data_IF_656519593772
#
_entry.id   IF_656519593772
#
_cell.length_a   1.000
_cell.length_b   1.000
_cell.length_c   1.000
_cell.angle_alpha   90.00
_cell.angle_beta   90.00
_cell.angle_gamma   90.00
#
_symmetry.space_group_name_H-M   'P 1'
#
loop_
_entity.id
_entity.type
_entity.pdbx_description
1 polymer ?
#
# COMPACT_ATOMS: atom_id res chain seq x y z
N UNK A 1 27.35 -76.92 -14.00
CA UNK A 1 28.18 -77.74 -13.40
C UNK A 1 29.19 -77.34 -12.77
N UNK A 2 28.97 -76.54 -11.82
CA UNK A 2 29.59 -76.03 -10.13
C UNK A 2 30.43 -74.30 -10.84
N UNK A 3 30.86 -73.37 -10.12
CA UNK A 3 30.65 -73.60 -8.29
C UNK A 3 30.94 -71.96 -8.26
N UNK A 4 30.26 -70.87 -7.96
CA UNK A 4 30.40 -69.61 -7.37
C UNK A 4 32.36 -70.05 -6.13
N UNK A 5 32.61 -68.80 -6.01
CA UNK A 5 33.13 -68.04 -5.16
C UNK A 5 32.07 -66.59 -4.59
N UNK A 6 32.53 -66.21 -4.30
CA UNK A 6 32.25 -64.63 -3.26
C UNK A 6 33.61 -64.30 -3.38
N UNK A 7 33.75 -63.13 -3.37
CA UNK A 7 34.65 -62.28 -3.08
C UNK A 7 34.33 -60.68 -2.69
N UNK A 8 34.91 -60.53 -1.43
CA UNK A 8 34.27 -58.96 -0.69
C UNK A 8 34.65 -57.68 -1.59
N UNK A 9 33.83 -56.83 -1.80
CA UNK A 9 34.31 -55.34 -1.44
C UNK A 9 34.40 -54.72 -0.11
N UNK A 10 35.38 -54.39 0.49
CA UNK A 10 35.83 -53.51 1.46
C UNK A 10 35.45 -52.24 0.74
N UNK A 11 34.99 -51.34 1.11
CA UNK A 11 34.63 -50.33 0.91
C UNK A 11 34.97 -49.47 2.57
N UNK A 12 36.46 -49.22 2.69
CA UNK A 12 37.04 -48.39 3.44
C UNK A 12 36.41 -46.58 3.02
N UNK A 13 35.52 -46.63 3.45
CA UNK A 13 35.19 -45.04 3.46
C UNK A 13 35.48 -44.70 4.86
N UNK A 14 36.58 -43.79 4.65
CA UNK A 14 37.23 -43.62 5.95
C UNK A 14 36.04 -42.44 6.49
N UNK A 15 35.47 -42.34 7.44
CA UNK A 15 34.84 -41.27 7.88
C UNK A 15 35.65 -40.05 8.35
N UNK A 16 35.57 -39.18 7.41
CA UNK A 16 35.76 -38.02 7.68
C UNK A 16 35.14 -37.04 7.87
N UNK A 17 34.89 -36.97 9.62
CA UNK A 17 34.23 -36.26 10.53
C UNK A 17 33.68 -34.98 9.85
N UNK A 18 33.51 -34.93 8.54
CA UNK A 18 33.01 -32.97 8.30
C UNK A 18 32.23 -32.90 10.43
N UNK A 19 33.46 -32.09 10.57
CA UNK A 19 33.09 -30.78 12.07
C UNK A 19 32.33 -30.31 11.14
N UNK A 20 30.61 -30.61 11.82
CA UNK A 20 29.46 -30.10 11.66
C UNK A 20 29.35 -28.68 12.17
N UNK A 21 30.35 -27.70 11.70
CA UNK A 21 29.96 -26.28 12.19
C UNK A 21 28.82 -25.56 12.53
N UNK A 22 28.30 -25.35 13.54
CA UNK A 22 27.06 -24.37 14.20
C UNK A 22 26.79 -23.30 13.45
N UNK A 23 25.72 -23.01 12.65
CA UNK A 23 25.57 -21.68 12.31
C UNK A 23 23.90 -21.78 12.87
N UNK A 24 24.42 -19.96 12.45
CA UNK A 24 22.99 -19.51 13.23
C UNK A 24 22.48 -18.56 12.06
N UNK A 25 21.29 -18.13 11.88
CA UNK A 25 20.26 -17.41 11.46
C UNK A 25 19.69 -16.51 11.72
N UNK A 26 19.58 -15.16 12.02
CA UNK A 26 18.95 -14.04 11.99
C UNK A 26 18.12 -13.54 10.95
N UNK A 27 16.67 -13.25 10.48
CA UNK A 27 16.14 -12.30 9.80
C UNK A 27 15.25 -11.40 10.29
N UNK A 28 15.59 -10.51 9.80
CA UNK A 28 14.94 -9.23 10.80
C UNK A 28 14.77 -8.27 9.25
N UNK A 29 13.36 -7.54 9.63
CA UNK A 29 12.81 -6.40 8.56
C UNK A 29 13.97 -5.49 8.46
N UNK A 30 13.93 -4.61 7.34
CA UNK A 30 15.33 -3.72 7.29
C UNK A 30 15.09 -2.80 7.59
N UNK A 31 13.75 -2.64 7.97
CA UNK A 31 13.21 -1.33 8.76
C UNK A 31 12.32 -1.58 10.21
N UNK A 32 12.70 -1.23 11.26
CA UNK A 32 11.71 -1.17 11.95
C UNK A 32 11.04 -0.29 12.50
N UNK A 33 9.92 -0.54 13.02
CA UNK A 33 8.84 0.76 13.39
C UNK A 33 8.67 0.76 14.78
N UNK A 34 8.59 1.75 15.85
CA UNK A 34 8.61 1.62 16.80
C UNK A 34 6.70 1.36 17.43
N UNK A 35 6.42 0.69 18.72
CA UNK A 35 5.29 0.27 18.49
C UNK A 35 4.81 -0.74 18.24
N UNK A 36 5.24 -1.40 17.13
CA UNK A 36 4.71 -2.19 16.09
C UNK A 36 5.22 -3.73 16.58
N UNK A 37 4.39 -4.45 16.71
CA UNK A 37 5.23 -5.95 16.51
C UNK A 37 4.90 -6.22 15.94
N UNK A 38 6.54 -6.61 15.52
CA UNK A 38 7.00 -7.57 14.21
C UNK A 38 7.71 -8.66 14.30
N UNK A 39 7.78 -9.47 13.36
CA UNK A 39 8.50 -10.99 13.93
C UNK A 39 9.85 -11.04 12.97
N UNK A 40 10.46 -11.85 13.64
CA UNK A 40 11.89 -11.93 13.76
C UNK A 40 12.29 -13.36 13.52
N UNK A 41 12.97 -14.22 12.36
CA UNK A 41 13.38 -15.74 12.37
C UNK A 41 14.98 -15.54 13.12
N UNK A 42 14.72 -16.57 14.33
CA UNK A 42 15.85 -16.84 15.11
C UNK A 42 16.34 -18.58 14.29
N UNK A 43 17.12 -18.80 13.52
CA UNK A 43 17.50 -20.29 13.51
C UNK A 43 19.04 -20.95 14.26
N UNK A 44 18.81 -21.83 14.66
CA UNK A 44 20.26 -22.42 14.63
C UNK A 44 20.57 -24.07 13.72
N UNK A 45 21.52 -24.28 13.80
CA UNK A 45 22.07 -25.68 12.84
C UNK A 45 23.12 -26.24 13.69
N UNK A 46 23.08 -27.95 13.53
CA UNK A 46 23.74 -28.63 13.53
C UNK A 46 24.33 -28.29 15.46
N UNK A 47 22.98 -28.14 15.82
CA UNK A 47 22.93 -28.55 17.37
C UNK A 47 22.15 -29.82 17.96
N UNK A 48 22.14 -29.86 19.21
CA UNK A 48 21.68 -31.46 19.71
C UNK A 48 21.07 -30.80 20.98
N UNK A 49 21.40 -29.96 21.57
CA UNK A 49 20.94 -29.36 22.85
C UNK A 49 20.49 -28.47 22.86
N UNK A 50 19.06 -27.78 23.13
CA UNK A 50 18.06 -27.20 23.20
C UNK A 50 18.95 -25.79 23.88
N UNK A 51 18.52 -24.83 23.15
CA UNK A 51 19.28 -23.54 23.38
C UNK A 51 18.30 -22.21 23.74
N UNK A 52 18.54 -21.53 24.90
CA UNK A 52 17.90 -20.11 25.00
C UNK A 52 18.72 -19.21 24.33
N UNK A 53 17.64 -18.64 22.93
CA UNK A 53 18.19 -17.24 22.21
C UNK A 53 17.44 -15.74 22.88
N UNK A 54 18.60 -15.14 23.45
CA UNK A 54 17.94 -13.91 24.21
C UNK A 54 18.20 -12.86 22.74
N UNK A 55 17.46 -12.18 22.67
CA UNK A 55 17.41 -11.08 21.78
C UNK A 55 17.06 -9.52 22.57
N UNK A 56 18.17 -8.75 22.46
CA UNK A 56 18.22 -7.36 22.89
C UNK A 56 17.81 -6.46 21.64
N UNK A 57 17.02 -5.40 22.25
CA UNK A 57 16.90 -4.23 20.89
C UNK A 57 17.32 -2.82 21.94
N UNK A 58 18.32 -2.16 21.40
CA UNK A 58 19.45 -1.45 22.13
C UNK A 58 18.71 0.02 21.12
N UNK A 59 18.98 1.44 21.83
CA UNK A 59 18.94 2.38 21.04
C UNK A 59 20.91 2.61 20.30
N UNK A 60 20.61 3.25 19.69
CA UNK A 60 21.87 3.44 18.89
C UNK A 60 22.93 4.79 19.40
N UNK A 61 24.18 4.50 19.80
CA UNK A 61 24.40 3.68 19.78
C UNK A 61 25.26 2.41 21.16
N UNK A 62 23.80 1.93 21.13
CA UNK A 62 23.76 0.68 22.37
C UNK A 62 23.97 1.46 23.96
N UNK A 63 23.04 2.47 24.44
CA UNK A 63 22.59 3.39 25.65
C UNK A 63 21.85 2.54 26.52
N UNK A 64 20.96 2.59 25.64
CA UNK A 64 19.39 2.15 26.54
C UNK A 64 18.88 0.89 25.88
N UNK A 65 18.29 0.26 27.00
CA UNK A 65 17.42 -1.61 26.01
C UNK A 65 16.35 -0.71 25.80
N UNK A 66 15.76 -0.82 24.58
CA UNK A 66 14.12 -1.17 24.45
C UNK A 66 13.57 -2.01 24.48
N UNK A 67 14.24 -3.32 24.27
CA UNK A 67 12.98 -4.42 24.41
C UNK A 67 14.21 -5.59 24.70
N UNK A 68 13.48 -6.95 25.77
CA UNK A 68 14.45 -7.62 25.23
C UNK A 68 13.40 -8.62 25.56
N UNK A 69 13.86 -9.74 24.96
CA UNK A 69 13.23 -11.08 24.74
C UNK A 69 13.74 -12.20 24.89
N UNK A 70 13.45 -13.65 24.96
CA UNK A 70 14.07 -14.73 24.37
C UNK A 70 13.11 -15.67 23.66
N UNK A 71 13.88 -16.76 23.12
CA UNK A 71 13.21 -17.69 22.31
C UNK A 71 13.59 -18.96 22.61
N UNK A 72 13.20 -20.20 22.51
CA UNK A 72 13.80 -21.26 22.86
C UNK A 72 14.19 -22.17 21.70
N UNK A 73 15.12 -22.76 21.32
CA UNK A 73 15.26 -23.57 19.87
C UNK A 73 16.09 -24.82 20.70
N UNK A 74 14.71 -25.90 20.39
CA UNK A 74 15.14 -27.15 20.26
C UNK A 74 14.85 -28.07 19.36
N UNK A 75 14.94 -29.97 19.35
CA UNK A 75 14.02 -29.96 18.62
C UNK A 75 12.86 -30.15 17.97
N UNK A 76 11.66 -29.92 18.81
CA UNK A 76 10.23 -29.72 19.04
C UNK A 76 10.18 -28.88 18.01
N UNK A 77 10.82 -27.67 17.46
CA UNK A 77 10.70 -26.67 16.56
C UNK A 77 11.71 -26.58 15.48
N UNK A 78 12.36 -27.98 15.53
CA UNK A 78 13.70 -27.93 14.92
C UNK A 78 14.80 -26.84 14.47
N UNK A 79 14.94 -26.18 15.89
CA UNK A 79 15.73 -25.20 16.19
C UNK A 79 15.22 -23.86 15.42
N UNK A 80 14.20 -23.45 14.46
CA UNK A 80 13.63 -22.35 14.31
C UNK A 80 12.57 -22.32 14.67
N UNK A 81 13.00 -20.85 15.22
CA UNK A 81 11.61 -20.22 15.74
C UNK A 81 11.09 -18.74 15.09
N UNK A 82 10.20 -18.48 14.88
CA UNK A 82 9.66 -16.98 14.98
C UNK A 82 9.39 -16.43 15.76
N UNK A 83 9.90 -15.05 16.24
CA UNK A 83 9.66 -14.45 17.73
C UNK A 83 9.20 -13.09 17.11
N UNK A 84 7.72 -12.96 17.75
CA UNK A 84 7.22 -11.65 17.81
C UNK A 84 7.83 -10.62 18.75
N UNK A 85 8.46 -9.41 18.63
CA UNK A 85 9.64 -8.29 19.21
C UNK A 85 8.77 -7.21 18.66
N UNK A 86 8.00 -6.17 19.76
CA UNK A 86 7.40 -4.69 20.16
C UNK A 86 8.63 -3.69 19.98
N UNK A 87 9.47 -2.83 19.50
CA UNK A 87 10.15 -1.93 19.89
C UNK A 87 9.83 -0.84 20.38
N UNK A 88 10.35 -0.59 21.59
CA UNK A 88 10.23 0.64 22.90
C UNK A 88 8.74 0.27 23.24
N UNK A 89 8.67 1.04 24.44
CA UNK A 89 7.11 1.24 25.21
C UNK A 89 6.64 2.40 24.84
N UNK A 90 5.28 2.85 25.39
CA UNK A 90 4.51 4.01 24.44
C UNK A 90 5.51 5.28 25.22
N UNK A 91 6.16 5.38 26.45
CA UNK A 91 6.95 6.30 26.92
C UNK A 91 8.04 6.66 26.18
N UNK A 92 8.99 5.21 25.51
CA UNK A 92 10.16 5.20 24.88
C UNK A 92 9.95 5.80 23.47
N UNK A 93 8.99 5.36 23.19
CA UNK A 93 8.87 5.77 22.04
C UNK A 93 7.87 7.20 21.84
N UNK A 94 7.34 7.66 22.61
CA UNK A 94 7.40 9.28 22.47
C UNK A 94 8.57 10.29 22.77
N UNK A 95 9.30 9.39 23.69
CA UNK A 95 10.79 10.29 23.84
C UNK A 95 11.37 10.48 22.30
N UNK A 96 11.60 8.99 21.62
CA UNK A 96 12.14 8.52 20.43
C UNK A 96 11.70 9.53 19.25
N UNK A 97 10.53 9.64 19.50
CA UNK A 97 9.81 10.12 18.51
C UNK A 97 9.69 11.70 18.30
N UNK A 98 10.38 12.37 19.68
CA UNK A 98 10.92 13.89 19.91
C UNK A 98 11.95 14.27 18.94
N UNK A 99 13.05 13.02 18.47
CA UNK A 99 13.97 13.20 17.81
C UNK A 99 14.10 12.89 15.99
N UNK A 100 13.15 13.36 15.75
CA UNK A 100 12.48 13.42 14.30
C UNK A 100 13.27 13.66 13.31
N UNK A 101 14.08 14.37 13.48
CA UNK A 101 14.86 15.65 12.28
C UNK A 101 16.33 14.38 11.97
N UNK A 102 16.25 13.06 12.34
CA UNK A 102 17.64 12.29 11.81
C UNK A 102 17.07 11.27 11.63
N UNK A 103 17.92 10.62 10.60
CA UNK A 103 17.99 8.63 10.71
C UNK A 103 18.37 8.48 11.97
N UNK A 104 17.59 7.68 12.32
CA UNK A 104 17.70 6.90 14.49
C UNK A 104 17.63 5.58 13.79
N UNK A 105 18.77 4.42 14.08
CA UNK A 105 19.29 3.11 14.25
C UNK A 105 18.90 3.05 15.44
N UNK A 106 18.77 1.90 15.79
CA UNK A 106 18.48 0.60 17.04
C UNK A 106 19.41 -0.73 16.93
N UNK A 107 20.44 -1.26 17.53
CA UNK A 107 21.24 -2.06 17.19
C UNK A 107 20.22 -3.15 18.30
N UNK A 108 20.42 -4.48 17.21
CA UNK A 108 19.43 -5.50 17.38
C UNK A 108 20.64 -6.64 17.94
N UNK A 109 20.76 -7.21 19.29
CA UNK A 109 21.31 -8.19 19.53
C UNK A 109 20.96 -9.83 19.77
N UNK A 110 21.21 -10.64 18.89
CA UNK A 110 20.89 -12.12 19.17
C UNK A 110 22.05 -13.23 20.10
N UNK A 111 21.99 -13.02 21.13
CA UNK A 111 22.83 -14.26 21.91
C UNK A 111 22.72 -15.59 21.90
N UNK A 112 22.59 -16.21 20.90
CA UNK A 112 22.80 -17.95 21.22
C UNK A 112 23.26 -18.84 21.90
N UNK A 113 22.64 -18.52 23.24
CA UNK A 113 23.40 -19.29 24.28
C UNK A 113 24.75 -18.75 24.43
N UNK A 114 25.84 -19.75 24.68
CA UNK A 114 27.59 -19.26 24.43
C UNK A 114 28.12 -19.62 22.93
N UNK A 115 26.94 -20.13 22.45
CA UNK A 115 27.98 -20.54 20.69
C UNK A 115 28.20 -19.23 20.12
N UNK A 116 27.31 -18.08 19.62
CA UNK A 116 27.11 -17.28 19.16
C UNK A 116 26.56 -16.05 19.61
N UNK A 117 27.26 -14.77 18.58
CA UNK A 117 26.38 -13.37 19.22
C UNK A 117 26.19 -13.10 17.72
N UNK A 118 25.29 -12.35 17.74
CA UNK A 118 24.80 -11.43 16.15
C UNK A 118 24.47 -10.22 16.70
N UNK A 119 24.93 -9.20 15.83
CA UNK A 119 24.81 -8.03 15.97
C UNK A 119 24.39 -7.17 14.69
N UNK A 120 22.92 -6.57 14.43
CA UNK A 120 22.52 -5.83 13.46
C UNK A 120 21.88 -4.43 14.09
N UNK A 121 22.58 -3.27 13.16
CA UNK A 121 22.13 -2.00 13.16
C UNK A 121 20.92 -1.73 12.24
N UNK A 122 19.74 -1.64 12.57
CA UNK A 122 18.68 -1.26 11.71
C UNK A 122 18.12 0.14 11.59
N UNK A 123 17.71 0.23 10.81
CA UNK A 123 16.86 1.88 10.56
C UNK A 123 15.63 1.83 11.29
N UNK A 124 15.56 2.98 12.30
CA UNK A 124 13.90 3.04 12.71
C UNK A 124 13.68 3.98 11.87
N UNK A 125 12.61 3.56 11.23
CA UNK A 125 11.28 4.33 10.65
C UNK A 125 10.09 4.93 11.42
N UNK A 126 10.45 6.63 11.92
CA UNK A 126 9.59 7.25 12.32
C UNK A 126 8.49 7.88 11.10
N UNK A 127 7.42 7.77 11.82
CA UNK A 127 6.25 8.47 10.96
C UNK A 127 5.31 9.52 11.73
N UNK A 128 5.54 9.85 12.42
CA UNK A 128 4.96 10.88 13.06
C UNK A 128 4.02 10.66 13.98
N UNK A 129 4.51 10.59 15.58
CA UNK A 129 3.96 10.93 16.69
C UNK A 129 3.64 9.16 17.28
N UNK A 130 4.55 8.94 18.42
CA UNK A 130 4.21 7.67 19.39
C UNK A 130 3.16 6.93 19.39
N UNK A 131 1.87 8.08 19.41
CA UNK A 131 0.59 7.42 19.83
C UNK A 131 0.02 6.72 18.69
N UNK A 132 -0.24 6.61 17.08
CA UNK A 132 -0.71 6.29 16.15
C UNK A 132 0.35 5.60 15.27
N UNK A 133 0.18 4.49 15.59
CA UNK A 133 1.34 3.73 14.48
C UNK A 133 1.11 4.08 13.03
N UNK A 134 1.67 3.20 12.40
CA UNK A 134 1.36 3.58 10.49
C UNK A 134 0.07 3.75 10.37
N UNK A 135 -0.65 4.66 10.41
CA UNK A 135 -2.50 4.61 10.73
C UNK A 135 -2.42 5.21 8.97
N UNK A 136 -3.67 4.39 7.96
CA UNK A 136 -4.11 4.73 7.27
C UNK A 136 -5.28 5.38 7.03
N UNK A 137 -5.56 6.51 6.41
CA UNK A 137 -6.98 7.08 6.17
C UNK A 137 -7.39 6.83 5.00
N UNK A 138 -8.49 6.08 4.50
CA UNK A 138 -8.94 6.23 3.30
C UNK A 138 -10.22 6.63 2.82
N UNK A 139 -10.64 7.30 2.01
CA UNK A 139 -11.56 8.27 1.66
C UNK A 139 -12.43 7.79 0.38
N UNK A 140 -13.37 7.51 1.12
CA UNK A 140 -14.35 7.68 -0.29
C UNK A 140 -15.41 8.30 -0.37
N UNK A 141 -15.77 9.12 -1.21
CA UNK A 141 -17.02 9.88 -2.00
C UNK A 141 -18.09 9.35 -1.90
N UNK A 142 -19.53 9.80 -1.93
CA UNK A 142 -19.91 9.00 -3.02
C UNK A 142 -20.38 9.10 -4.93
N UNK A 143 -20.34 10.33 -4.78
CA UNK A 143 -20.00 9.95 -6.21
C UNK A 143 -18.39 10.70 -6.61
N UNK A 144 -17.99 10.33 -7.95
CA UNK A 144 -16.84 11.19 -8.21
C UNK A 144 -17.09 12.48 -9.08
N UNK A 145 -18.01 12.47 -9.82
CA UNK A 145 -18.28 14.11 -10.03
C UNK A 145 -19.58 14.85 -9.40
N UNK A 146 -19.83 16.43 -9.37
CA UNK A 146 -20.85 16.64 -8.59
C UNK A 146 -20.84 17.92 -9.40
N UNK A 147 -22.08 18.32 -9.48
CA UNK A 147 -22.62 19.70 -9.98
C UNK A 147 -22.33 20.87 -9.11
N UNK A 148 -22.38 22.14 -8.98
CA UNK A 148 -22.12 23.36 -8.10
C UNK A 148 -24.05 23.47 -7.58
N UNK A 149 -23.42 23.85 -6.51
CA UNK A 149 -24.85 23.52 -5.25
C UNK A 149 -24.69 21.88 -5.06
N UNK A 150 -24.42 20.89 -5.20
CA UNK A 150 -24.19 19.69 -5.01
C UNK A 150 -23.48 19.13 -3.41
N UNK A 151 -24.35 18.86 -2.56
CA UNK A 151 -24.13 18.32 -1.34
C UNK A 151 -23.03 16.99 -1.60
N UNK A 152 -21.94 17.22 -0.99
CA UNK A 152 -20.72 16.51 -1.48
C UNK A 152 -20.62 15.03 -0.01
N UNK A 153 -21.17 14.07 -0.47
CA UNK A 153 -21.15 13.37 1.21
C UNK A 153 -19.79 12.14 0.94
N UNK A 154 -18.85 12.40 2.00
CA UNK A 154 -17.99 11.19 2.16
C UNK A 154 -17.61 11.13 3.46
N UNK A 155 -16.55 9.88 3.38
CA UNK A 155 -16.78 8.79 4.91
C UNK A 155 -14.84 8.86 4.42
N UNK A 156 -14.40 8.66 5.80
CA UNK A 156 -12.85 8.64 6.26
C UNK A 156 -12.91 7.11 7.23
N UNK A 157 -12.49 6.38 6.34
CA UNK A 157 -11.70 5.28 6.87
C UNK A 157 -10.21 4.96 8.15
N UNK A 158 -10.51 4.82 8.76
CA UNK A 158 -9.19 5.02 9.61
C UNK A 158 -8.87 3.53 10.17
N UNK A 159 -7.83 3.05 10.05
CA UNK A 159 -7.38 1.53 10.17
C UNK A 159 -5.64 1.59 10.50
N UNK A 160 -5.49 0.89 11.72
CA UNK A 160 -3.83 0.25 11.82
C UNK A 160 -3.48 0.02 10.59
N UNK A 161 -1.57 -0.85 11.04
CA UNK A 161 -1.04 -0.84 9.57
C UNK A 161 -1.85 -2.79 9.61
N UNK A 162 -2.32 -3.04 10.73
CA UNK A 162 -2.96 -4.28 10.47
C UNK A 162 -4.66 -4.20 9.33
N UNK A 163 -4.83 -3.18 8.96
CA UNK A 163 -6.07 -2.93 8.78
C UNK A 163 -7.16 -2.69 9.68
N UNK A 164 -7.38 -2.76 10.64
CA UNK A 164 -7.85 -3.02 11.84
C UNK A 164 -8.43 -1.51 12.10
N UNK A 165 -9.43 -1.38 12.32
CA UNK A 165 -10.47 -0.15 12.53
C UNK A 165 -10.52 0.23 14.64
N UNK A 166 -9.79 1.56 14.54
CA UNK A 166 -9.54 2.02 15.60
C UNK A 166 -10.09 3.17 16.08
N UNK A 167 -10.41 3.70 17.30
CA UNK A 167 -11.20 5.53 17.30
C UNK A 167 -10.30 6.20 17.69
N UNK A 168 -10.30 7.26 16.87
CA UNK A 168 -9.09 8.41 16.70
C UNK A 168 -9.85 9.51 16.21
N UNK A 169 -8.63 10.50 16.68
CA UNK A 169 -8.69 12.02 16.21
C UNK A 169 -8.87 12.08 15.04
N UNK A 170 -9.38 13.13 13.48
CA UNK A 170 -8.83 13.25 12.54
C UNK A 170 -8.88 15.23 12.69
N UNK A 171 -8.80 15.48 11.51
CA UNK A 171 -8.79 16.71 11.11
C UNK A 171 -9.17 16.81 9.26
N UNK A 172 -10.09 17.20 8.71
CA UNK A 172 -10.19 17.13 7.63
C UNK A 172 -10.54 18.43 6.89
N UNK A 173 -9.92 18.85 5.65
CA UNK A 173 -10.16 19.65 4.99
C UNK A 173 -10.66 19.91 3.32
N UNK A 174 -11.13 20.64 2.56
CA UNK A 174 -12.17 20.77 1.56
C UNK A 174 -11.18 21.53 0.50
N UNK A 175 -10.39 20.96 -0.48
CA UNK A 175 -9.74 22.11 -1.40
C UNK A 175 -9.95 22.20 -2.65
N UNK A 176 -10.22 23.29 -2.58
CA UNK A 176 -10.84 24.15 -4.00
C UNK A 176 -9.39 23.67 -5.85
N UNK A 177 -9.76 23.45 -7.18
CA UNK A 177 -9.26 23.71 -7.53
C UNK A 177 -7.62 24.19 -7.68
N UNK A 178 -7.49 25.18 -6.81
CA UNK A 178 -6.50 26.20 -6.75
C UNK A 178 -5.56 25.82 -5.04
N UNK A 179 -6.20 25.10 -4.81
CA UNK A 179 -5.40 24.33 -3.65
C UNK A 179 -5.47 25.14 -2.26
N UNK A 180 -6.61 25.61 -2.12
CA UNK A 180 -7.44 26.43 -1.70
C UNK A 180 -8.19 26.12 -0.09
N UNK A 181 -7.55 25.92 0.67
CA UNK A 181 -9.05 25.29 2.09
C UNK A 181 -10.41 25.83 1.98
N UNK A 182 -11.59 25.63 1.69
CA UNK A 182 -12.70 26.17 1.73
C UNK A 182 -13.28 25.63 3.12
N UNK A 183 -13.01 24.40 2.96
CA UNK A 183 -13.66 23.96 4.65
C UNK A 183 -12.97 23.48 5.47
N UNK A 184 -12.98 23.52 6.75
CA UNK A 184 -11.96 22.52 7.69
C UNK A 184 -12.59 22.22 8.75
N UNK A 185 -12.26 20.99 9.59
CA UNK A 185 -13.37 20.02 10.44
C UNK A 185 -11.63 20.15 11.88
N UNK A 186 -11.37 20.57 12.66
CA UNK A 186 -10.35 19.70 13.39
C UNK A 186 -11.02 18.96 14.21
N UNK A 187 -10.39 17.83 14.95
CA UNK A 187 -10.60 17.03 16.00
C UNK A 187 -12.05 15.87 15.29
N UNK A 188 -12.20 15.86 14.56
CA UNK A 188 -13.25 15.06 14.43
C UNK A 188 -13.09 13.69 14.68
N UNK A 189 -13.76 13.20 15.75
CA UNK A 189 -13.73 12.04 16.05
C UNK A 189 -14.53 10.67 15.08
N UNK A 190 -13.80 9.67 14.63
CA UNK A 190 -13.63 8.89 13.86
C UNK A 190 -14.11 7.74 15.07
N UNK A 191 -15.34 6.92 15.10
CA UNK A 191 -15.56 5.89 16.45
C UNK A 191 -15.80 5.11 15.35
N UNK A 192 -14.81 3.82 16.22
CA UNK A 192 -14.73 2.61 15.12
C UNK A 192 -14.16 2.54 14.13
N UNK A 193 -13.17 3.35 13.55
CA UNK A 193 -12.74 3.70 12.46
C UNK A 193 -13.23 4.23 11.44
N UNK A 194 -14.46 4.71 11.70
CA UNK A 194 -15.59 5.26 10.87
C UNK A 194 -15.84 6.70 11.13
N UNK A 195 -15.64 7.51 10.21
CA UNK A 195 -16.47 8.83 10.55
C UNK A 195 -16.85 9.46 8.68
N UNK A 196 -18.25 10.06 9.21
CA UNK A 196 -18.97 10.38 7.51
C UNK A 196 -19.33 11.74 7.87
N UNK A 197 -18.90 12.15 6.74
CA UNK A 197 -19.17 14.10 6.47
C UNK A 197 -20.07 14.36 5.73
N UNK A 198 -20.62 15.65 5.40
CA UNK A 198 -20.84 16.37 4.31
C UNK A 198 -20.98 17.66 3.89
N UNK A 199 -20.48 18.42 2.75
CA UNK A 199 -20.32 19.40 2.20
C UNK A 199 -20.98 20.18 1.31
N UNK A 200 -22.04 21.09 1.11
CA UNK A 200 -22.15 21.51 0.36
C UNK A 200 -21.69 22.62 -0.76
N UNK A 201 -21.67 22.53 -1.97
CA UNK A 201 -20.83 23.12 -3.06
C UNK A 201 -21.66 24.31 -2.90
N UNK A 202 -21.29 25.86 -3.36
CA UNK A 202 -21.96 26.91 -3.02
C UNK A 202 -22.20 26.54 -4.64
N UNK A 203 -23.65 27.07 -4.97
CA UNK A 203 -24.24 27.23 -6.40
C UNK A 203 -23.42 28.24 -7.53
N UNK A 204 -22.48 29.00 -7.05
CA UNK A 204 -21.43 29.38 -7.75
C UNK A 204 -20.19 29.24 -7.59
N UNK A 205 -19.30 27.87 -8.07
CA UNK A 205 -17.29 27.15 -6.98
C UNK A 205 -16.77 27.57 -8.84
N UNK A 206 -15.69 27.66 -8.53
CA UNK A 206 -14.66 27.17 -9.55
C UNK A 206 -14.91 25.39 -9.90
N UNK A 207 -15.36 25.62 -11.12
CA UNK A 207 -15.35 24.02 -11.63
C UNK A 207 -13.68 23.17 -11.74
N UNK A 208 -13.66 22.19 -11.93
CA UNK A 208 -12.27 21.39 -11.57
C UNK A 208 -12.16 20.33 -10.87
N UNK A 209 -10.92 19.89 -10.35
CA UNK A 209 -10.51 19.32 -9.35
C UNK A 209 -10.52 19.43 -8.05
N UNK A 210 -11.31 19.14 -7.05
CA UNK A 210 -11.37 19.54 -5.76
C UNK A 210 -10.63 18.03 -5.30
N UNK A 211 -10.79 18.82 -3.78
CA UNK A 211 -9.92 16.98 -2.45
C UNK A 211 -10.57 17.22 -1.77
N UNK A 212 -11.04 16.12 -0.94
CA UNK A 212 -11.05 16.15 0.64
C UNK A 212 -9.58 15.53 0.75
N UNK A 213 -9.55 16.31 2.16
CA UNK A 213 -7.95 15.67 2.83
C UNK A 213 -7.84 15.50 4.13
N UNK A 214 -7.58 14.45 4.71
CA UNK A 214 -7.53 14.35 5.90
C UNK A 214 -6.35 14.26 6.47
N UNK A 215 -5.88 14.35 7.61
CA UNK A 215 -4.49 14.02 8.80
C UNK A 215 -5.23 14.11 9.96
N UNK A 216 -4.02 13.30 10.41
CA UNK A 216 -4.23 12.63 12.16
C UNK A 216 -3.89 14.25 12.54
N UNK A 217 -4.47 14.79 13.99
CA UNK A 217 -4.50 15.76 14.31
C UNK A 217 -2.79 16.00 15.04
N UNK A 218 -2.37 15.56 15.15
CA UNK A 218 -0.90 15.28 16.12
C UNK A 218 0.39 14.71 15.13
N UNK A 219 -0.18 14.80 13.44
CA UNK A 219 0.69 14.18 12.61
C UNK A 219 0.80 14.95 11.44
N UNK A 220 1.33 16.03 11.08
CA UNK A 220 1.95 16.86 9.99
C UNK A 220 2.32 16.27 8.66
N UNK A 221 3.07 15.03 8.36
CA UNK A 221 3.66 14.56 7.46
C UNK A 221 2.70 13.37 6.80
N UNK A 222 1.83 12.88 7.55
CA UNK A 222 0.41 11.67 7.19
C UNK A 222 -0.65 12.69 6.67
N UNK A 223 -0.66 13.62 5.26
CA UNK A 223 -1.88 13.57 5.10
C UNK A 223 -2.22 12.53 3.82
N UNK A 224 -3.47 12.40 3.94
CA UNK A 224 -4.48 11.63 2.83
C UNK A 224 -5.72 12.17 2.47
N UNK A 225 -5.92 12.05 0.95
CA UNK A 225 -6.80 12.35 0.29
C UNK A 225 -7.31 11.71 -0.99
N UNK A 226 -8.46 12.10 -0.96
CA UNK A 226 -9.38 11.87 -2.43
C UNK A 226 -9.72 12.58 -3.08
N UNK A 227 -9.92 12.73 -4.36
CA UNK A 227 -9.66 13.69 -5.08
C UNK A 227 -11.60 13.33 -5.86
N UNK A 228 -12.24 14.54 -6.11
CA UNK A 228 -13.94 14.34 -7.21
C UNK A 228 -13.62 15.93 -7.98
N UNK A 229 -14.47 15.72 -9.04
CA UNK A 229 -14.61 16.54 -9.90
C UNK A 229 -15.92 17.56 -9.65
N UNK A 230 -16.02 18.57 -9.95
CA UNK A 230 -17.20 20.06 -9.46
C UNK A 230 -16.75 20.31 -11.13
N UNK A 231 -17.66 20.09 -11.72
CA UNK A 231 -18.15 20.49 -13.32
C UNK A 231 -19.47 20.02 -13.67
N UNK A 232 -20.43 21.38 -14.48
CA UNK A 232 -21.90 20.97 -14.57
C UNK A 232 -21.85 20.03 -15.29
N UNK A 233 -22.51 18.92 -14.83
CA UNK A 233 -22.94 17.43 -15.40
C UNK A 233 -24.53 17.62 -15.37
N UNK A 234 -25.18 17.49 -16.84
CA UNK A 234 -26.42 16.80 -16.81
C UNK A 234 -26.31 15.35 -16.92
N UNK A 235 -27.10 14.51 -16.22
CA UNK A 235 -27.22 13.21 -17.01
C UNK A 235 -26.87 12.79 -18.02
N UNK A 236 -26.53 12.21 -19.20
CA UNK A 236 -27.04 11.75 -20.05
C UNK A 236 -27.94 11.04 -20.22
N UNK A 237 -29.24 11.25 -21.13
CA UNK A 237 -30.03 10.07 -21.34
C UNK A 237 -29.82 9.05 -21.73
N UNK A 238 -28.83 8.44 -22.56
CA UNK A 238 -28.39 7.45 -23.06
C UNK A 238 -26.91 7.39 -22.56
N UNK A 239 -25.90 6.36 -22.96
CA UNK A 239 -25.04 5.77 -23.35
C UNK A 239 -24.31 5.87 -24.05
N UNK A 240 -23.33 6.36 -24.73
CA UNK A 240 -22.66 6.13 -26.02
C UNK A 240 -21.42 5.41 -25.57
N UNK A 241 -21.28 4.50 -26.47
CA UNK A 241 -19.95 3.34 -26.27
C UNK A 241 -19.02 3.25 -27.84
N UNK A 242 -18.42 3.83 -27.55
CA UNK A 242 -17.06 3.37 -28.80
C UNK A 242 -16.38 2.51 -28.52
N UNK A 243 -16.10 1.39 -29.30
CA UNK A 243 -15.98 -0.32 -29.15
C UNK A 243 -15.20 -0.03 -30.86
N UNK A 244 -13.37 0.20 -30.55
CA UNK A 244 -12.90 0.21 -31.34
C UNK A 244 -12.36 -1.31 -31.85
N UNK A 245 -12.60 -1.85 -33.15
CA UNK A 245 -11.80 -3.38 -32.94
C UNK A 245 -10.64 -3.75 -33.03
N UNK A 246 -9.91 -3.19 -33.22
CA UNK A 246 -8.72 -3.33 -32.33
C UNK A 246 -7.57 -2.55 -31.21
N UNK A 247 -7.47 -2.70 -30.29
CA UNK A 247 -6.85 -1.92 -29.38
C UNK A 247 -5.97 -1.18 -29.68
N UNK A 248 -5.02 -1.50 -30.75
CA UNK A 248 -3.85 -0.49 -31.34
C UNK A 248 -4.30 -0.46 -32.88
N UNK A 249 -3.46 0.32 -33.65
CA UNK A 249 -3.32 0.20 -34.73
C UNK A 249 -1.97 0.25 -35.17
N UNK A 250 -1.61 -0.93 -36.00
CA UNK A 250 -0.38 -1.18 -36.56
C UNK A 250 0.22 -0.01 -37.46
N UNK A 251 1.30 0.49 -38.25
CA UNK A 251 2.04 1.20 -38.95
C UNK A 251 1.33 0.42 -40.59
N UNK A 252 1.07 -0.58 -40.81
CA UNK A 252 0.76 -1.04 -41.64
C UNK A 252 -0.21 -1.46 -42.04
N UNK A 253 -1.31 -1.10 -40.99
CA UNK A 253 -2.63 -0.77 -41.25
C UNK A 253 -3.12 0.61 -41.67
N UNK A 254 -3.87 0.42 -43.09
CA UNK A 254 -4.65 1.47 -43.44
C UNK A 254 -5.72 1.96 -43.03
N UNK A 255 -6.39 1.03 -42.60
CA UNK A 255 -7.80 1.57 -41.51
C UNK A 255 -8.02 1.17 -40.38
N UNK A 256 -8.87 1.98 -39.48
CA UNK A 256 -9.19 2.47 -38.32
C UNK A 256 -10.02 1.80 -37.88
N UNK A 257 -11.13 1.07 -37.61
CA UNK A 257 -12.68 0.37 -37.43
C UNK A 257 -12.72 0.61 -35.76
N UNK A 258 -13.77 1.55 -35.65
CA UNK A 258 -14.72 1.62 -34.69
C UNK A 258 -16.30 1.73 -34.76
N UNK A 259 -16.28 0.77 -33.53
CA UNK A 259 -18.09 0.70 -33.89
C UNK A 259 -18.74 1.70 -32.77
N UNK A 260 -19.69 2.59 -32.95
CA UNK A 260 -20.55 3.30 -32.49
C UNK A 260 -21.54 2.79 -32.06
N UNK A 261 -22.43 2.86 -30.77
CA UNK A 261 -23.58 2.04 -30.14
C UNK A 261 -24.21 2.94 -29.26
N UNK A 262 -25.09 3.81 -29.21
CA UNK A 262 -25.85 4.44 -28.28
C UNK A 262 -27.27 3.71 -27.85
N UNK A 263 -27.28 3.80 -26.94
CA UNK A 263 -28.42 3.15 -25.83
C UNK A 263 -29.21 3.76 -24.82
N UNK A 264 -30.48 3.81 -24.56
CA UNK A 264 -30.92 4.89 -23.89
C UNK A 264 -31.17 3.58 -22.37
N UNK A 265 -30.60 4.11 -21.24
CA UNK A 265 -30.22 3.28 -19.84
C UNK A 265 -31.48 2.56 -19.70
N UNK A 266 -32.18 2.63 -20.47
CA UNK A 266 -33.50 1.15 -20.57
C UNK A 266 -33.43 0.09 -21.60
N UNK A 267 -31.79 0.31 -22.42
CA UNK A 267 -31.25 -0.85 -23.21
C UNK A 267 -31.71 -0.74 -24.47
N UNK A 268 -33.28 0.11 -25.21
CA UNK A 268 -33.39 0.69 -26.39
C UNK A 268 -32.17 1.34 -27.22
N UNK A 269 -32.61 0.83 -28.76
CA UNK A 269 -31.30 1.32 -29.14
C UNK A 269 -31.78 3.14 -29.63
N UNK A 270 -31.08 4.21 -29.71
CA UNK A 270 -31.40 5.52 -29.84
C UNK A 270 -31.35 5.69 -31.55
N UNK A 271 -32.18 6.34 -32.10
CA UNK A 271 -32.51 6.53 -33.38
C UNK A 271 -31.88 8.22 -33.54
N UNK A 272 -31.02 8.70 -33.84
CA UNK A 272 -30.49 10.05 -34.12
C UNK A 272 -28.77 10.24 -35.30
N UNK A 273 -28.14 10.91 -34.97
CA UNK A 273 -26.89 11.54 -35.58
C UNK A 273 -25.78 11.33 -35.11
N UNK A 274 -24.90 11.31 -35.17
CA UNK A 274 -23.69 11.10 -34.83
C UNK A 274 -22.56 11.79 -35.67
N UNK A 275 -21.83 12.43 -34.85
CA UNK A 275 -20.56 13.79 -35.45
C UNK A 275 -19.48 12.83 -35.07
N UNK A 276 -18.84 12.23 -35.57
CA UNK A 276 -17.30 10.89 -35.40
C UNK A 276 -15.83 12.40 -35.74
N UNK A 277 -15.05 12.47 -34.93
CA UNK A 277 -14.02 13.18 -35.21
C UNK A 277 -12.42 12.18 -34.94
N UNK A 278 -11.43 12.15 -36.00
CA UNK A 278 -10.66 11.50 -35.51
C UNK A 278 -9.31 12.48 -34.94
N UNK A 279 -8.25 12.38 -33.69
CA UNK A 279 -7.34 13.16 -33.69
C UNK A 279 -6.04 12.54 -33.06
N UNK A 280 -4.93 13.04 -33.16
CA UNK A 280 -3.66 12.41 -32.85
C UNK A 280 -4.30 13.70 -31.36
N UNK A 281 -3.07 12.65 -30.42
CA UNK A 281 -2.84 13.49 -28.88
C UNK A 281 -1.08 13.34 -29.19
N UNK A 282 0.21 14.63 -28.90
CA UNK A 282 1.14 14.19 -28.85
C UNK A 282 1.61 14.78 -28.28
N UNK A 283 2.11 14.57 -26.52
CA UNK A 283 2.56 15.54 -25.70
C UNK A 283 1.64 16.29 -24.77
N UNK A 284 0.30 15.79 -24.56
CA UNK A 284 -0.59 16.73 -24.18
C UNK A 284 -1.80 17.45 -25.55
N UNK A 285 -1.08 17.58 -26.48
CA UNK A 285 -1.36 18.74 -27.78
C UNK A 285 -2.47 17.46 -28.45
N UNK A 286 -3.71 18.27 -28.65
CA UNK A 286 -4.49 17.73 -29.71
C UNK A 286 -4.40 18.05 -30.83
N UNK A 287 -4.19 17.24 -31.77
CA UNK A 287 -4.60 17.92 -33.26
C UNK A 287 -5.73 16.53 -34.19
N UNK A 288 -6.38 17.42 -34.68
CA UNK A 288 -7.00 16.73 -35.46
C UNK A 288 -6.82 16.34 -37.12
N UNK A 289 -6.66 14.92 -37.31
CA UNK A 289 -6.34 14.51 -38.48
C UNK A 289 -7.57 14.18 -39.93
N UNK A 290 -9.03 14.32 -39.23
CA UNK A 290 -9.54 14.14 -40.20
C UNK A 290 -10.74 14.87 -40.29
N UNK A 291 -11.62 15.51 -41.20
CA UNK A 291 -12.76 16.11 -41.45
C UNK A 291 -13.98 15.10 -40.84
N UNK A 292 -14.72 16.00 -40.30
CA UNK A 292 -15.74 15.58 -39.47
C UNK A 292 -16.43 14.76 -40.09
N UNK A 293 -16.80 13.54 -39.80
CA UNK A 293 -17.93 12.24 -40.19
C UNK A 293 -19.47 12.49 -39.53
N UNK A 294 -20.05 11.98 -40.48
CA UNK A 294 -21.63 11.94 -40.40
C UNK A 294 -21.83 10.82 -39.95
N UNK A 295 -22.83 10.25 -38.82
CA UNK A 295 -23.54 8.73 -38.67
C UNK A 295 -25.15 9.11 -38.85
N UNK A 296 -25.89 8.48 -39.41
CA UNK A 296 -27.42 8.39 -39.16
C UNK A 296 -27.64 6.90 -39.18
N UNK A 297 -28.68 6.13 -38.45
CA UNK A 297 -29.50 5.26 -38.67
C UNK A 297 -28.81 4.09 -38.29
N UNK A 298 -28.15 3.06 -37.39
CA UNK A 298 -28.05 1.79 -37.08
C UNK A 298 -26.71 1.75 -37.80
N UNK A 299 -25.41 2.07 -36.77
CA UNK A 299 -24.13 2.58 -37.52
C UNK A 299 -23.66 1.42 -38.15
N UNK A 300 -23.08 1.85 -39.12
CA UNK A 300 -22.47 0.34 -39.86
C UNK A 300 -20.64 1.07 -40.26
N UNK A 301 -19.46 -0.19 -40.27
CA UNK A 301 -18.80 0.10 -40.23
C UNK A 301 -17.96 0.87 -41.03
N UNK A 302 -17.17 1.85 -41.05
CA UNK A 302 -16.90 2.16 -41.89
C UNK A 302 -14.67 2.63 -41.93
N UNK A 303 -14.07 2.09 -42.78
CA UNK A 303 -12.94 2.31 -43.04
C UNK A 303 -12.54 4.05 -42.37
N UNK A 304 -11.20 4.04 -41.90
CA UNK A 304 -10.72 5.50 -42.64
C UNK A 304 -9.82 5.72 -43.46
#
# INVERSE_FOLDING_TARGET
>A
MLLLPLFLWILLVSNTQVSSQSWFIILVPARLRLGTKLNILLEAHSLSKPITVKVIVYTYPRKYVLTQDSAILNSENSYSALKTIEVGSEDQVYLLSLCTKKNTFVTLFAEFGSFHKAEKIIMLSFHSHAVIPHSYIFIQTDKPVYNPGDTVHYRDFVSNPEFQAFNSTISLEIQNPDGIVIYGRANASASNGILSESYTLYTVVKEGRWKVVAKFDNVKENTFSAVFDVKKYVLPPFNVTLTPKKSYLSLDEEKLEVEVTARYLHGKPVKGVAFVLFGIEINGVKMKITSMKQLKDNFNIFPI
#
